data_IF_850515946876
#
_entry.id   IF_850515946876
#
_cell.length_a   1.000
_cell.length_b   1.000
_cell.length_c   1.000
_cell.angle_alpha   90.00
_cell.angle_beta   90.00
_cell.angle_gamma   90.00
#
_symmetry.space_group_name_H-M   'P 1'
#
loop_
_entity.id
_entity.type
_entity.pdbx_description
1 polymer ?
#
# COMPACT_ATOMS: atom_id res chain seq x y z
N UNK A 1 -19.55 26.20 -0.17
CA UNK A 1 -18.66 26.02 -0.48
C UNK A 1 -18.32 24.75 -0.21
N UNK A 2 -18.82 23.71 -0.82
CA UNK A 2 -18.55 22.04 -1.22
C UNK A 2 -18.80 21.65 -2.52
N UNK A 3 -18.31 22.44 -3.59
CA UNK A 3 -17.88 21.34 -4.68
C UNK A 3 -16.77 20.61 -4.68
N UNK A 4 -17.44 19.10 -4.27
CA UNK A 4 -16.48 18.05 -4.77
C UNK A 4 -15.81 18.18 -5.71
N UNK A 5 -14.39 18.17 -5.82
CA UNK A 5 -13.84 17.69 -7.21
C UNK A 5 -13.81 16.30 -8.00
N UNK A 6 -15.23 16.51 -8.99
CA UNK A 6 -15.40 14.89 -9.78
C UNK A 6 -14.47 15.27 -10.38
N UNK A 7 -13.82 14.55 -10.91
CA UNK A 7 -12.87 14.58 -12.36
C UNK A 7 -14.48 13.14 -13.39
N UNK A 8 -14.35 13.91 -14.43
CA UNK A 8 -14.65 12.67 -15.05
C UNK A 8 -13.86 12.38 -16.13
N UNK A 9 -13.47 10.70 -16.20
CA UNK A 9 -12.41 9.97 -17.07
C UNK A 9 -13.01 9.15 -17.29
N UNK A 10 -13.55 9.28 -18.71
CA UNK A 10 -13.97 8.04 -19.58
C UNK A 10 -15.26 7.89 -19.20
N UNK A 11 -16.30 8.87 -19.17
CA UNK A 11 -17.43 9.17 -19.03
C UNK A 11 -17.71 8.77 -17.45
N UNK A 12 -17.20 8.18 -16.52
CA UNK A 12 -17.24 7.34 -15.26
C UNK A 12 -16.55 9.05 -14.42
N UNK A 13 -17.77 9.32 -13.05
CA UNK A 13 -17.33 10.25 -12.41
C UNK A 13 -16.54 9.31 -11.11
N UNK A 14 -15.04 9.92 -11.22
CA UNK A 14 -14.01 9.01 -9.93
C UNK A 14 -14.16 10.53 -8.89
N UNK A 15 -14.67 9.82 -7.71
CA UNK A 15 -14.46 10.89 -6.45
C UNK A 15 -12.73 10.83 -5.91
N UNK A 16 -12.31 11.75 -5.95
CA UNK A 16 -10.93 12.41 -6.09
C UNK A 16 -10.53 11.44 -4.62
N UNK A 17 -10.88 11.42 -3.22
CA UNK A 17 -10.77 10.67 -1.99
C UNK A 17 -10.42 9.68 -2.26
N UNK A 18 -11.38 8.65 -3.28
CA UNK A 18 -10.87 7.15 -3.15
C UNK A 18 -9.69 6.65 -3.79
N UNK A 19 -9.28 7.78 -4.90
CA UNK A 19 -8.08 7.57 -5.63
C UNK A 19 -6.53 8.28 -4.93
N UNK A 20 -6.95 8.61 -4.10
CA UNK A 20 -5.65 9.10 -2.73
C UNK A 20 -5.86 8.58 -2.08
N UNK A 21 -6.75 7.85 -1.24
CA UNK A 21 -6.83 6.61 -0.05
C UNK A 21 -6.01 5.05 -1.35
N UNK A 22 -6.57 4.68 -2.66
CA UNK A 22 -5.84 3.80 -3.23
C UNK A 22 -3.88 3.99 -2.93
N UNK A 23 -3.67 5.42 -3.71
CA UNK A 23 -2.10 5.83 -3.85
C UNK A 23 -1.90 5.42 -2.55
N UNK A 24 -2.48 5.89 -1.31
CA UNK A 24 -1.66 5.86 0.22
C UNK A 24 -1.60 4.47 0.16
N UNK A 25 -2.36 3.51 -0.09
CA UNK A 25 -2.34 1.55 0.12
C UNK A 25 -1.38 1.27 -0.39
N UNK A 26 -0.90 1.69 -1.82
CA UNK A 26 0.07 0.76 -2.61
C UNK A 26 0.95 1.84 -2.45
N UNK A 27 1.40 2.82 -1.45
CA UNK A 27 2.83 3.11 -1.39
C UNK A 27 3.28 2.35 -0.20
N UNK A 28 2.66 2.38 0.77
CA UNK A 28 1.99 2.32 2.20
C UNK A 28 2.92 0.25 2.14
N UNK A 29 2.12 0.09 0.92
CA UNK A 29 2.51 -1.83 0.93
C UNK A 29 4.05 -1.54 0.84
N UNK A 30 4.13 -0.75 -0.67
CA UNK A 30 5.67 -1.12 -1.02
C UNK A 30 6.72 -1.04 -0.05
N UNK A 31 6.13 0.39 0.95
CA UNK A 31 7.47 0.56 1.79
C UNK A 31 7.49 -0.49 2.79
N UNK A 32 6.36 -1.00 3.38
CA UNK A 32 6.36 -2.45 4.12
C UNK A 32 7.00 -3.50 3.13
N UNK A 33 7.03 -3.30 2.25
CA UNK A 33 7.86 -4.99 1.88
C UNK A 33 9.35 -4.45 1.73
N UNK A 34 9.87 -2.73 1.34
CA UNK A 34 10.85 -2.46 1.51
C UNK A 34 11.71 -2.39 2.78
N UNK A 35 10.84 -2.79 3.86
CA UNK A 35 10.99 -2.50 5.28
C UNK A 35 11.48 -3.57 5.34
N UNK A 36 10.48 -4.59 5.20
CA UNK A 36 10.74 -6.30 5.28
C UNK A 36 12.10 -6.68 5.15
N UNK A 37 12.39 -6.42 3.61
CA UNK A 37 13.64 -6.72 3.13
C UNK A 37 14.95 -6.01 3.73
N UNK A 38 14.62 -4.92 4.12
CA UNK A 38 16.31 -4.20 5.27
C UNK A 38 16.16 -5.11 6.36
N UNK A 39 14.86 -5.63 7.09
CA UNK A 39 15.09 -6.45 8.06
C UNK A 39 15.88 -7.30 7.97
N UNK A 40 15.19 -8.49 7.14
CA UNK A 40 15.60 -9.39 6.08
C UNK A 40 17.37 -9.32 6.47
N UNK A 41 17.94 -8.63 5.51
CA UNK A 41 19.12 -8.38 5.39
C UNK A 41 19.82 -8.06 6.68
N UNK A 42 19.17 -6.91 7.31
CA UNK A 42 19.94 -6.76 8.55
C UNK A 42 20.01 -8.22 9.55
N UNK A 43 19.17 -9.26 9.56
CA UNK A 43 18.93 -9.88 10.38
C UNK A 43 19.98 -11.35 9.59
N UNK A 44 20.29 -11.46 8.70
CA UNK A 44 21.23 -11.89 7.99
C UNK A 44 22.58 -11.59 8.16
N UNK A 45 23.16 -10.46 8.04
CA UNK A 45 24.73 -9.82 8.33
C UNK A 45 24.65 -9.62 9.82
N UNK A 46 23.75 -9.92 11.03
CA UNK A 46 23.97 -10.25 12.30
C UNK A 46 24.22 -11.49 12.47
N UNK A 47 23.58 -12.32 11.57
CA UNK A 47 23.73 -13.95 12.12
C UNK A 47 25.11 -14.24 11.72
N UNK A 48 25.64 -13.92 10.23
CA UNK A 48 26.97 -13.80 9.82
C UNK A 48 27.80 -13.58 10.43
N UNK A 49 27.84 -12.02 11.29
CA UNK A 49 28.22 -11.38 12.10
C UNK A 49 28.93 -12.26 13.53
N UNK A 50 27.63 -13.23 13.90
CA UNK A 50 28.10 -14.37 14.81
C UNK A 50 29.00 -15.38 14.84
N UNK A 51 28.90 -15.83 13.48
CA UNK A 51 29.20 -16.60 12.70
C UNK A 51 30.64 -16.66 12.79
N UNK A 52 31.12 -15.28 12.22
CA UNK A 52 32.62 -14.52 11.63
C UNK A 52 33.11 -14.86 12.89
N UNK A 53 32.65 -13.92 14.09
CA UNK A 53 33.27 -13.96 15.54
C UNK A 53 33.17 -15.55 16.27
N UNK A 54 33.17 -16.44 15.96
CA UNK A 54 32.97 -17.61 16.43
C UNK A 54 33.89 -18.04 15.70
N UNK A 55 34.54 -17.98 14.65
CA UNK A 55 35.19 -18.78 13.69
C UNK A 55 36.93 -17.89 13.93
N UNK A 56 36.78 -16.67 14.63
CA UNK A 56 38.48 -16.19 14.87
C UNK A 56 39.09 -16.90 15.61
N UNK A 57 38.26 -17.91 16.79
CA UNK A 57 39.36 -18.35 17.96
C UNK A 57 39.97 -19.51 17.06
N UNK A 58 39.62 -20.43 16.12
CA UNK A 58 39.75 -21.55 15.23
C UNK A 58 40.88 -20.57 13.99
N UNK A 59 40.83 -19.90 13.88
CA UNK A 59 41.98 -18.82 12.55
C UNK A 59 43.22 -19.10 13.12
N UNK A 60 44.36 -19.91 12.09
CA UNK A 60 45.81 -20.01 11.87
C UNK A 60 46.54 -18.77 12.84
N UNK A 61 45.51 -17.47 11.96
CA UNK A 61 45.69 -15.75 12.23
C UNK A 61 44.54 -14.85 12.66
N UNK A 62 44.70 -15.01 13.29
CA UNK A 62 43.55 -14.27 14.34
C UNK A 62 43.45 -12.20 13.69
N UNK A 63 44.34 -11.52 13.37
CA UNK A 63 44.41 -10.70 12.81
C UNK A 63 43.88 -10.27 11.85
N UNK A 64 44.19 -11.18 10.74
CA UNK A 64 43.65 -11.29 9.20
C UNK A 64 41.93 -11.53 9.35
N UNK A 65 41.54 -12.33 10.46
CA UNK A 65 40.15 -12.85 10.25
C UNK A 65 39.73 -11.96 10.75
N UNK A 66 39.92 -11.19 11.73
CA UNK A 66 39.17 -9.77 12.66
C UNK A 66 39.04 -8.75 12.03
N UNK A 67 40.02 -8.43 10.67
CA UNK A 67 39.33 -7.08 10.02
C UNK A 67 38.74 -7.80 9.07
N UNK A 68 38.16 -8.63 8.87
CA UNK A 68 37.46 -9.05 7.66
C UNK A 68 35.72 -8.70 8.76
N UNK A 69 36.06 -9.11 9.55
CA UNK A 69 34.46 -9.76 10.54
C UNK A 69 34.27 -8.18 10.98
N UNK A 70 34.78 -7.37 11.17
CA UNK A 70 34.59 -5.71 11.76
C UNK A 70 34.00 -5.21 10.30
N UNK A 71 34.50 -5.21 9.09
CA UNK A 71 34.63 -4.83 8.25
C UNK A 71 32.63 -5.27 7.77
N UNK A 72 32.75 -7.00 8.03
CA UNK A 72 31.29 -7.18 7.97
C UNK A 72 30.35 -6.23 8.89
N UNK A 73 30.71 -5.66 10.09
CA UNK A 73 29.65 -5.60 11.27
C UNK A 73 29.57 -4.11 10.71
N UNK A 74 30.40 -3.19 10.29
CA UNK A 74 30.10 -1.79 9.81
C UNK A 74 28.88 -1.92 8.76
N UNK A 75 29.12 -3.32 7.71
CA UNK A 75 28.07 -3.12 6.85
C UNK A 75 26.93 -3.57 6.99
N UNK A 76 26.69 -4.61 8.33
CA UNK A 76 25.74 -4.40 8.93
C UNK A 76 25.02 -3.32 9.73
N UNK A 77 25.84 -2.69 10.07
CA UNK A 77 25.35 -1.10 11.08
C UNK A 77 25.82 -1.52 12.52
N UNK A 78 26.42 -2.09 12.49
CA UNK A 78 27.09 -3.00 14.21
C UNK A 78 28.29 -2.33 14.43
N UNK A 79 28.61 -1.21 15.11
CA UNK A 79 30.05 -0.94 15.42
C UNK A 79 30.33 -1.83 16.68
N UNK A 80 31.25 -3.09 15.90
CA UNK A 80 32.03 -3.87 16.75
C UNK A 80 33.21 -3.22 17.54
N UNK A 81 32.55 -2.53 18.89
CA UNK A 81 33.68 -1.61 19.75
C UNK A 81 34.15 -2.86 20.26
N UNK A 82 35.30 -3.53 20.06
CA UNK A 82 36.01 -4.30 21.52
C UNK A 82 37.02 -4.18 21.49
N UNK A 83 37.65 -3.34 22.74
CA UNK A 83 38.99 -3.26 23.11
C UNK A 83 39.69 -4.04 23.48
N UNK A 84 38.92 -5.47 23.99
CA UNK A 84 39.53 -6.35 24.87
C UNK A 84 39.30 -7.81 24.38
N UNK A 85 39.26 -7.75 23.10
CA UNK A 85 39.39 -9.12 22.03
C UNK A 85 41.22 -9.89 22.63
N UNK A 86 41.46 -9.61 22.76
CA UNK A 86 43.69 -9.50 23.24
C UNK A 86 43.26 -10.34 25.06
N UNK A 87 42.46 -10.29 25.97
CA UNK A 87 41.90 -10.59 26.64
C UNK A 87 41.70 -12.05 27.08
N UNK A 88 41.64 -12.42 26.32
CA UNK A 88 41.23 -14.32 25.88
C UNK A 88 39.92 -14.84 26.69
N UNK A 89 38.99 -13.63 26.93
CA UNK A 89 37.69 -13.69 27.93
C UNK A 89 36.51 -13.57 26.29
N UNK A 90 36.44 -14.70 25.78
CA UNK A 90 35.05 -14.64 24.88
C UNK A 90 34.22 -13.84 25.14
N UNK A 91 33.71 -12.75 25.18
CA UNK A 91 32.07 -12.40 25.43
C UNK A 91 31.87 -12.28 24.11
N UNK A 92 30.38 -13.12 24.14
CA UNK A 92 29.74 -13.53 22.63
C UNK A 92 29.51 -12.22 22.41
N UNK A 93 28.70 -11.27 21.54
CA UNK A 93 28.32 -9.58 20.87
C UNK A 93 26.74 -9.96 21.89
N UNK A 94 26.73 -9.32 22.86
CA UNK A 94 25.62 -9.35 24.31
C UNK A 94 24.62 -9.28 23.20
N UNK A 95 23.19 -10.08 23.79
CA UNK A 95 22.02 -9.93 23.08
C UNK A 95 21.76 -8.54 22.96
N UNK A 96 22.26 -7.58 23.75
CA UNK A 96 21.67 -6.24 24.09
C UNK A 96 22.31 -5.13 22.36
N UNK A 97 23.46 -5.31 22.48
CA UNK A 97 23.64 -5.10 20.90
C UNK A 97 22.70 -6.04 19.91
N UNK A 98 22.38 -7.18 19.80
CA UNK A 98 21.80 -7.24 18.63
C UNK A 98 20.58 -6.45 18.69
N UNK A 99 19.80 -6.30 20.21
CA UNK A 99 18.45 -5.68 19.96
C UNK A 99 18.65 -4.59 19.17
N UNK A 100 19.77 -3.13 20.11
CA UNK A 100 20.12 -2.06 19.74
C UNK A 100 19.92 -1.65 18.53
N UNK A 101 20.71 -2.60 17.15
CA UNK A 101 20.61 -2.90 16.04
C UNK A 101 18.87 -3.04 15.39
N UNK A 102 18.27 -4.13 15.58
CA UNK A 102 17.17 -4.39 15.32
C UNK A 102 15.93 -3.59 15.49
N UNK A 103 15.92 -2.98 16.88
CA UNK A 103 14.63 -1.99 17.58
C UNK A 103 14.62 -0.81 16.33
N UNK A 104 15.00 -0.31 15.84
CA UNK A 104 15.04 1.09 14.93
C UNK A 104 14.25 -0.04 13.30
N UNK A 105 14.99 -0.63 13.04
CA UNK A 105 14.36 -1.50 11.77
C UNK A 105 12.74 -2.23 11.84
N UNK A 106 12.97 -2.80 12.89
CA UNK A 106 11.07 -3.70 13.66
C UNK A 106 10.30 -1.95 13.80
N UNK A 107 11.09 -0.83 14.49
CA UNK A 107 10.07 0.65 15.26
C UNK A 107 9.97 1.16 13.27
N UNK A 108 10.57 0.91 12.13
CA UNK A 108 10.28 1.36 10.84
C UNK A 108 9.38 0.56 10.37
N UNK A 109 9.70 -0.68 10.34
CA UNK A 109 8.56 -1.74 9.97
C UNK A 109 7.21 -1.63 10.43
N UNK A 110 7.04 -1.51 12.09
CA UNK A 110 6.05 -1.44 12.63
C UNK A 110 5.17 0.31 12.42
N UNK A 111 6.19 1.31 11.92
CA UNK A 111 5.56 2.43 11.30
C UNK A 111 4.74 2.35 10.20
N UNK A 112 5.17 1.89 9.12
CA UNK A 112 4.66 0.86 7.62
C UNK A 112 3.33 0.07 7.79
N UNK A 113 3.16 -0.84 8.82
CA UNK A 113 2.08 -0.98 9.16
C UNK A 113 1.22 -0.21 9.93
N UNK A 114 1.24 0.47 10.36
CA UNK A 114 0.43 1.69 11.17
C UNK A 114 -0.19 2.78 9.99
N UNK A 115 0.64 2.82 9.00
CA UNK A 115 0.36 3.77 7.77
C UNK A 115 -0.77 3.15 6.74
N UNK A 116 -0.02 1.85 6.89
CA UNK A 116 -1.27 1.10 6.38
C UNK A 116 -2.43 1.19 6.42
N UNK A 117 -2.76 0.83 7.50
CA UNK A 117 -3.94 0.80 8.84
C UNK A 117 -4.73 1.92 8.68
N UNK A 118 -3.98 3.21 9.16
CA UNK A 118 -4.74 4.48 8.48
C UNK A 118 -4.99 4.57 7.09
N UNK A 119 -4.42 4.24 6.07
CA UNK A 119 -4.64 4.39 4.74
C UNK A 119 -5.74 3.47 4.09
N UNK A 120 -5.82 2.25 4.84
CA UNK A 120 -7.13 1.53 4.07
C UNK A 120 -8.50 1.90 5.65
N UNK A 121 -8.18 3.03 6.36
CA UNK A 121 -9.43 3.73 7.12
C UNK A 121 -10.08 4.56 6.14
N UNK A 122 -9.08 5.67 6.24
CA UNK A 122 -9.60 6.45 4.68
C UNK A 122 -10.17 6.21 3.77
N UNK A 123 -9.66 4.96 3.04
CA UNK A 123 -10.03 4.58 2.22
C UNK A 123 -11.34 3.94 2.01
N UNK A 124 -11.44 3.52 3.50
CA UNK A 124 -13.00 2.93 3.53
C UNK A 124 -14.19 3.93 3.95
N UNK A 125 -13.03 4.99 4.87
CA UNK A 125 -14.38 6.38 4.80
C UNK A 125 -15.15 6.57 3.94
N UNK A 126 -14.73 6.66 2.29
CA UNK A 126 -15.12 7.12 1.40
C UNK A 126 -16.01 6.01 0.60
N UNK A 127 -16.33 4.92 1.44
CA UNK A 127 -17.99 4.38 1.25
C UNK A 127 -18.96 4.40 1.82
N UNK A 128 -18.77 5.57 2.93
CA UNK A 128 -19.98 6.19 3.49
C UNK A 128 -20.73 7.22 2.36
N UNK A 129 -21.41 6.74 1.71
CA UNK A 129 -22.29 6.91 0.66
C UNK A 129 -23.53 7.52 1.95
N UNK A 130 -22.85 9.27 1.70
CA UNK A 130 -23.89 10.30 2.46
C UNK A 130 -24.94 9.95 1.41
N UNK A 131 -26.38 9.74 1.45
CA UNK A 131 -27.35 9.87 1.15
C UNK A 131 -27.46 10.95 0.34
N UNK A 132 -27.15 11.59 -0.75
CA UNK A 132 -27.25 12.67 -1.85
C UNK A 132 -28.39 12.88 -1.82
N UNK A 133 -29.02 13.44 -1.00
CA UNK A 133 -30.83 13.60 -1.90
C UNK A 133 -30.33 14.11 -3.35
N UNK A 134 -30.65 12.91 -4.20
CA UNK A 134 -30.50 13.69 -4.97
C UNK A 134 -32.37 14.64 -5.03
N UNK A 135 -32.33 15.47 -5.05
CA UNK A 135 -33.29 16.49 -4.97
C UNK A 135 -33.59 16.45 -6.81
N UNK A 136 -34.75 16.00 -6.53
CA UNK A 136 -35.42 15.96 -8.11
C UNK A 136 -35.45 17.17 -8.37
N UNK A 137 -34.58 17.77 -9.14
CA UNK A 137 -35.31 18.59 -9.96
C UNK A 137 -36.28 18.06 -11.00
N UNK A 138 -37.31 17.70 -9.64
CA UNK A 138 -38.76 17.80 -10.22
C UNK A 138 -38.75 18.93 -10.69
N UNK A 139 -38.81 19.81 -12.19
CA UNK A 139 -39.79 20.54 -12.07
C UNK A 139 -40.81 19.98 -12.84
N UNK A 140 -41.77 19.89 -11.79
CA UNK A 140 -43.15 20.10 -11.88
C UNK A 140 -43.56 21.25 -11.66
N UNK A 141 -44.60 21.92 -12.49
CA UNK A 141 -45.30 23.16 -12.63
C UNK A 141 -44.91 24.02 -13.07
N UNK A 142 -44.77 24.38 -14.47
CA UNK A 142 -45.69 25.11 -14.87
C UNK A 142 -47.18 24.63 -15.19
N UNK A 143 -48.63 24.89 -15.10
CA UNK A 143 -49.88 23.96 -15.49
C UNK A 143 -50.54 24.29 -16.56
N UNK A 144 -51.19 23.44 -17.46
CA UNK A 144 -52.09 23.60 -17.96
C UNK A 144 -53.68 24.08 -18.21
N UNK A 145 -53.42 25.21 -18.85
CA UNK A 145 -55.30 25.87 -19.50
C UNK A 145 -54.62 26.54 -20.30
N UNK A 146 -55.04 26.18 -22.05
CA UNK A 146 -56.89 26.24 -22.57
C UNK A 146 -56.69 25.04 -23.86
N UNK A 147 -58.05 24.97 -23.71
CA UNK A 147 -58.64 24.44 -25.04
C UNK A 147 -58.32 25.29 -26.03
N UNK A 148 -58.91 24.80 -27.50
CA UNK A 148 -59.63 23.77 -28.13
C UNK A 148 -59.46 23.68 -29.63
N UNK A 149 -59.75 22.88 -29.89
CA UNK A 149 -60.38 22.82 -31.29
C UNK A 149 -58.69 22.31 -32.43
N UNK A 150 -58.61 21.69 -33.32
CA UNK A 150 -59.90 20.67 -34.41
C UNK A 150 -59.18 19.77 -35.10
N UNK A 151 -60.20 18.42 -35.30
CA UNK A 151 -59.69 17.64 -36.82
C UNK A 151 -58.24 17.04 -36.90
N UNK A 152 -58.05 16.19 -37.10
CA UNK A 152 -59.20 14.43 -37.99
C UNK A 152 -57.91 14.86 -39.12
N UNK A 153 -57.75 13.59 -38.77
CA UNK A 153 -56.65 12.75 -39.83
C UNK A 153 -56.21 11.50 -39.86
N UNK A 154 -57.34 10.04 -39.57
CA UNK A 154 -56.68 8.96 -39.90
C UNK A 154 -55.24 9.26 -41.27
N UNK A 155 -54.32 8.40 -40.38
CA UNK A 155 -53.99 7.39 -41.49
C UNK A 155 -53.56 6.15 -40.85
N UNK A 156 -53.83 5.26 -41.82
CA UNK A 156 -54.04 3.77 -41.70
C UNK A 156 -52.25 3.14 -42.05
N UNK A 157 -52.20 1.81 -41.29
CA UNK A 157 -51.31 0.90 -42.50
C UNK A 157 -49.90 0.95 -41.95
N UNK A 158 -49.22 0.14 -41.38
CA UNK A 158 -48.37 -0.97 -42.15
C UNK A 158 -47.73 -2.34 -40.58
N UNK A 159 -48.64 -3.42 -40.76
CA UNK A 159 -47.93 -4.40 -40.99
C UNK A 159 -46.02 -4.83 -40.95
N UNK A 160 -45.97 -5.59 -40.20
CA UNK A 160 -45.45 -6.98 -40.31
C UNK A 160 -44.06 -7.00 -40.81
N UNK A 161 -42.98 -7.51 -39.91
CA UNK A 161 -42.09 -8.42 -39.89
C UNK A 161 -41.57 -8.89 -38.79
N UNK A 162 -41.21 -10.27 -38.45
CA UNK A 162 -41.04 -11.55 -38.45
C UNK A 162 -39.25 -11.18 -38.39
N UNK A 163 -38.96 -12.34 -37.78
CA UNK A 163 -38.54 -13.37 -37.78
C UNK A 163 -36.46 -13.28 -37.37
N UNK A 164 -36.16 -14.21 -36.32
CA UNK A 164 -34.86 -15.33 -36.33
C UNK A 164 -33.43 -14.41 -35.83
N UNK A 165 -32.82 -14.88 -35.60
CA UNK A 165 -32.19 -16.01 -35.02
C UNK A 165 -30.86 -16.40 -34.19
N UNK A 166 -30.82 -17.73 -33.62
CA UNK A 166 -29.71 -17.99 -33.33
C UNK A 166 -27.56 -17.26 -33.25
N UNK A 167 -27.11 -17.63 -32.43
CA UNK A 167 -25.81 -18.06 -32.41
C UNK A 167 -25.20 -18.08 -31.59
N UNK A 168 -24.44 -18.63 -30.31
CA UNK A 168 -23.30 -19.98 -30.25
C UNK A 168 -21.95 -19.11 -30.43
N UNK A 169 -21.47 -20.31 -30.29
CA UNK A 169 -19.85 -19.91 -29.59
C UNK A 169 -19.23 -19.31 -28.42
N UNK A 170 -18.70 -19.34 -27.22
CA UNK A 170 -17.68 -21.20 -27.86
C UNK A 170 -17.41 -21.27 -25.90
#
# INVERSE_FOLDING_TARGET
MKEMLTVKVKGRYIVVPKLIGAFFILISALMLVYASLDAVTTWDRIRDLRSCVSGIYSAEDPADAYSVCVLKGIAAGVYVYTPNFMDGGARSVPDEEFWTVMMPKLAQWLFWVVVLIVAILVYQWGKLVIPVQEEVAELTGIPAEAKESENGGNNKENTTKRRRSKKSKK
#
